data_IF_678740290106
#
_entry.id   IF_678740290106
#
_cell.length_a   1.000
_cell.length_b   1.000
_cell.length_c   1.000
_cell.angle_alpha   90.00
_cell.angle_beta   90.00
_cell.angle_gamma   90.00
#
_symmetry.space_group_name_H-M   'P 1'
#
loop_
_entity.id
_entity.type
_entity.pdbx_description
1 polymer ?
#
# COMPACT_ATOMS: atom_id res chain seq x y z
N UNK A 1 -14.56 25.99 9.99
CA UNK A 1 -13.58 24.96 10.09
C UNK A 1 -12.13 24.62 10.40
N UNK A 2 -12.72 24.15 11.41
CA UNK A 2 -11.32 23.79 12.39
C UNK A 2 -10.19 22.65 11.32
N UNK A 3 -8.88 23.28 11.17
CA UNK A 3 -8.52 22.73 10.43
C UNK A 3 -7.78 21.64 11.41
N UNK A 4 -8.04 19.69 10.57
CA UNK A 4 -7.10 19.26 11.83
C UNK A 4 -6.00 19.34 11.84
N UNK A 5 -5.33 20.45 13.40
CA UNK A 5 -3.82 20.22 13.54
C UNK A 5 -3.42 18.77 13.56
N UNK A 6 -2.75 18.33 12.83
CA UNK A 6 -2.14 16.81 13.12
C UNK A 6 -1.57 16.45 14.38
N UNK A 7 -2.03 15.53 15.23
CA UNK A 7 -1.92 15.41 16.50
C UNK A 7 -0.88 14.26 16.70
N UNK A 8 0.48 14.58 16.48
CA UNK A 8 1.70 14.35 16.57
C UNK A 8 2.44 14.30 15.34
N UNK A 9 3.61 15.48 15.48
CA UNK A 9 4.98 15.32 14.62
C UNK A 9 5.50 14.07 15.52
N UNK A 10 5.28 13.06 15.10
CA UNK A 10 5.92 11.75 15.48
C UNK A 10 6.54 11.43 14.49
N UNK A 11 7.40 10.05 14.77
CA UNK A 11 8.68 9.69 13.22
C UNK A 11 7.50 8.49 12.60
N UNK A 12 6.56 8.23 13.19
CA UNK A 12 5.39 7.73 11.53
C UNK A 12 5.07 8.80 11.03
N UNK A 13 4.42 9.57 11.21
CA UNK A 13 4.04 10.70 10.55
C UNK A 13 4.81 11.38 9.67
N UNK A 14 6.37 11.60 9.79
CA UNK A 14 7.46 11.78 9.50
C UNK A 14 7.96 10.98 8.71
N UNK A 15 7.67 9.37 8.41
CA UNK A 15 7.48 8.48 7.68
C UNK A 15 6.89 8.05 6.97
N UNK A 16 5.79 8.30 6.84
CA UNK A 16 4.62 8.41 5.61
C UNK A 16 4.78 9.49 4.80
N UNK A 17 5.64 10.65 5.59
CA UNK A 17 5.71 12.00 4.67
C UNK A 17 6.23 11.87 3.34
N UNK A 18 7.56 10.76 3.48
CA UNK A 18 8.71 10.49 3.05
C UNK A 18 8.08 10.03 1.50
N UNK A 19 7.17 8.84 2.12
CA UNK A 19 6.05 8.29 1.28
C UNK A 19 5.74 9.68 -0.19
N UNK A 20 5.11 10.32 0.53
CA UNK A 20 4.17 11.31 -0.02
C UNK A 20 5.27 11.93 -1.05
N UNK A 21 6.48 12.82 -0.09
CA UNK A 21 7.53 13.66 -0.83
C UNK A 21 8.07 12.69 -2.31
N UNK A 22 8.65 11.89 -2.12
CA UNK A 22 8.81 11.18 -3.00
C UNK A 22 7.81 10.72 -4.33
N UNK A 23 6.94 10.48 -3.88
CA UNK A 23 5.87 9.88 -5.00
C UNK A 23 5.04 11.40 -5.21
N UNK A 24 4.56 12.43 -4.97
CA UNK A 24 4.65 13.59 -5.58
C UNK A 24 5.85 14.31 -6.52
N UNK A 25 7.18 14.03 -6.05
CA UNK A 25 8.16 14.62 -6.79
C UNK A 25 8.57 13.66 -8.10
N UNK A 26 8.44 12.16 -7.99
CA UNK A 26 8.87 11.32 -9.54
C UNK A 26 8.01 11.74 -9.91
N UNK A 27 6.31 11.96 -9.71
CA UNK A 27 5.21 12.11 -10.97
C UNK A 27 5.70 13.46 -11.39
N UNK A 28 6.03 14.45 -10.57
CA UNK A 28 6.31 15.44 -11.25
C UNK A 28 7.71 15.33 -11.94
N UNK A 29 8.72 15.01 -11.95
CA UNK A 29 9.82 14.91 -12.65
C UNK A 29 9.22 13.92 -13.75
N UNK A 30 8.62 12.98 -14.29
CA UNK A 30 7.68 12.33 -14.59
C UNK A 30 6.87 12.90 -15.98
N UNK A 31 6.54 13.94 -15.16
CA UNK A 31 5.41 15.12 -15.82
C UNK A 31 4.47 14.03 -16.12
N UNK A 32 3.99 12.58 -15.53
CA UNK A 32 3.05 11.61 -15.60
C UNK A 32 3.15 10.93 -14.46
N UNK A 33 1.88 10.43 -14.28
CA UNK A 33 1.57 9.53 -13.35
C UNK A 33 0.08 9.72 -12.18
N UNK A 34 -0.01 9.33 -10.91
CA UNK A 34 -0.54 9.10 -10.08
C UNK A 34 -0.12 9.41 -8.67
N UNK A 35 -0.15 10.54 -8.36
CA UNK A 35 0.22 11.05 -6.85
C UNK A 35 -0.65 10.78 -5.69
N UNK A 36 -2.38 10.63 -6.02
CA UNK A 36 -2.83 11.40 -5.12
C UNK A 36 -3.44 10.07 -4.22
N UNK A 37 -3.09 8.68 -4.54
CA UNK A 37 -3.55 7.65 -3.92
C UNK A 37 -2.18 6.92 -2.94
N UNK A 38 -0.88 7.35 -3.46
CA UNK A 38 0.39 7.15 -2.55
C UNK A 38 0.35 8.15 -1.13
N UNK A 39 -0.20 9.61 -1.70
CA UNK A 39 0.09 10.13 -1.07
C UNK A 39 -1.77 10.26 0.56
N UNK A 40 -2.45 9.21 -0.25
CA UNK A 40 -4.02 9.26 0.43
C UNK A 40 -3.37 7.81 1.50
N UNK A 41 -2.71 6.63 0.89
CA UNK A 41 -2.50 5.56 1.56
C UNK A 41 -0.94 5.35 2.39
N UNK A 42 -0.26 6.78 2.37
CA UNK A 42 1.15 6.55 2.88
C UNK A 42 1.02 6.42 4.58
N UNK A 43 0.18 6.58 5.03
CA UNK A 43 -0.04 6.27 6.74
C UNK A 43 -0.34 4.61 6.71
N UNK A 44 -1.36 4.35 6.40
CA UNK A 44 -1.75 2.66 6.16
C UNK A 44 -0.34 2.06 5.50
N UNK A 45 0.40 1.99 4.80
CA UNK A 45 1.17 1.80 4.22
C UNK A 45 2.18 1.49 5.55
N UNK A 46 2.28 3.21 6.02
CA UNK A 46 3.56 2.91 6.84
C UNK A 46 3.49 2.04 8.18
N UNK A 47 2.30 2.14 8.54
CA UNK A 47 2.16 1.03 9.78
C UNK A 47 2.10 -0.41 9.73
N UNK A 48 1.20 -0.61 8.32
CA UNK A 48 1.86 -1.72 7.93
C UNK A 48 3.57 -2.05 7.61
N UNK A 49 4.03 -1.86 6.52
CA UNK A 49 5.41 -1.68 6.34
C UNK A 49 6.25 -1.86 7.79
N UNK A 50 5.92 -0.81 8.61
CA UNK A 50 6.52 -1.10 9.79
C UNK A 50 6.57 -1.85 11.20
N UNK A 51 5.23 -2.23 11.30
CA UNK A 51 5.03 -2.92 12.53
C UNK A 51 4.37 -4.20 12.46
N UNK A 52 4.12 -4.64 10.54
CA UNK A 52 3.14 -6.32 10.50
C UNK A 52 4.27 -7.26 9.40
N UNK A 53 4.45 -6.55 8.92
CA UNK A 53 4.59 -7.04 6.89
C UNK A 53 6.17 -7.57 7.54
N UNK A 54 6.55 -8.84 7.40
CA UNK A 54 7.43 -9.73 7.58
C UNK A 54 7.93 -9.50 5.67
N UNK A 55 9.29 -8.95 5.58
CA UNK A 55 9.78 -8.82 4.03
C UNK A 55 10.97 -8.70 4.94
N UNK A 56 11.75 -9.23 3.41
CA UNK A 56 13.83 -8.80 3.85
C UNK A 56 14.34 -8.20 2.57
N UNK A 57 14.59 -7.37 2.34
CA UNK A 57 14.87 -6.51 1.06
C UNK A 57 16.72 -7.29 0.59
N UNK A 58 17.07 -7.51 1.65
CA UNK A 58 18.25 -8.44 1.31
C UNK A 58 18.35 -9.87 1.09
N UNK A 59 16.89 -10.47 1.41
CA UNK A 59 16.52 -11.71 1.03
C UNK A 59 14.93 -12.06 0.25
N UNK A 60 15.05 -11.00 -1.11
CA UNK A 60 13.56 -10.66 -1.38
C UNK A 60 12.31 -12.50 -2.05
N UNK A 61 13.71 -13.47 -1.98
CA UNK A 61 12.90 -14.54 -2.47
C UNK A 61 12.73 -15.28 -1.25
N UNK A 62 12.67 -15.16 0.28
CA UNK A 62 12.25 -15.69 0.77
C UNK A 62 11.04 -16.42 1.01
N UNK A 63 11.31 -17.72 0.65
CA UNK A 63 9.99 -18.40 0.76
C UNK A 63 8.49 -18.10 1.50
N UNK A 64 8.66 -17.65 2.92
CA UNK A 64 8.11 -17.52 4.03
C UNK A 64 7.87 -16.10 4.18
N UNK A 65 8.35 -15.21 3.39
CA UNK A 65 7.76 -13.32 3.55
C UNK A 65 6.26 -13.54 3.43
N UNK A 66 6.00 -12.41 4.17
CA UNK A 66 4.60 -11.72 3.48
C UNK A 66 4.27 -11.27 2.54
N UNK A 67 3.32 -11.50 1.84
CA UNK A 67 3.30 -11.04 0.26
C UNK A 67 2.56 -9.99 0.19
N UNK A 68 2.62 -9.00 -0.40
CA UNK A 68 2.39 -7.23 -0.57
C UNK A 68 1.87 -7.21 -2.24
N UNK A 69 0.34 -7.02 -2.33
CA UNK A 69 -0.13 -6.70 -3.34
C UNK A 69 -0.32 -5.65 -3.95
N UNK A 70 -0.06 -4.60 -4.69
CA UNK A 70 -0.44 -3.08 -4.94
C UNK A 70 -1.71 -3.45 -5.80
N UNK A 71 -2.89 -3.59 -5.48
CA UNK A 71 -4.03 -3.96 -7.11
C UNK A 71 -4.54 -2.33 -7.34
N UNK A 72 -4.46 -1.56 -6.73
CA UNK A 72 -4.46 -0.46 -7.34
C UNK A 72 -3.04 0.04 -7.72
N UNK A 73 -2.87 -0.83 -9.11
CA UNK A 73 -1.36 -0.41 -9.57
C UNK A 73 -0.95 1.02 -10.26
N UNK A 74 -2.10 1.85 -10.32
CA UNK A 74 -1.44 3.14 -10.70
C UNK A 74 -0.90 3.86 -9.76
N UNK A 75 -1.32 3.41 -8.04
CA UNK A 75 -0.14 4.14 -6.92
C UNK A 75 1.16 3.45 -7.04
N UNK A 76 1.97 3.14 -7.84
CA UNK A 76 2.82 2.11 -8.30
C UNK A 76 4.09 3.28 -7.15
N UNK A 77 4.28 4.42 -7.59
CA UNK A 77 5.01 5.49 -6.69
C UNK A 77 4.70 5.03 -5.29
N UNK A 78 3.70 4.55 -4.56
CA UNK A 78 4.01 4.45 -3.16
C UNK A 78 4.71 2.55 -2.95
N UNK A 79 4.51 1.50 -3.60
CA UNK A 79 5.05 0.56 -3.48
C UNK A 79 6.65 1.09 -4.47
N UNK A 80 7.53 1.80 -4.99
CA UNK A 80 8.63 2.22 -5.37
C UNK A 80 9.25 3.02 -4.33
N UNK A 81 8.53 3.81 -3.29
CA UNK A 81 8.92 4.88 -2.81
C UNK A 81 9.38 3.74 -1.47
N UNK A 82 8.04 2.93 -1.17
CA UNK A 82 8.62 2.23 0.16
C UNK A 82 10.37 1.05 -0.27
N UNK A 83 9.87 0.20 -1.55
CA UNK A 83 11.22 -0.59 -2.00
C UNK A 83 12.59 0.38 -1.93
N UNK A 84 12.65 1.45 -1.85
CA UNK A 84 13.69 2.77 -1.67
C UNK A 84 13.70 2.95 -0.53
N UNK A 85 12.57 3.30 0.33
CA UNK A 85 12.68 3.04 1.78
C UNK A 85 13.11 2.32 2.47
N UNK A 86 12.95 1.32 2.11
CA UNK A 86 13.25 -0.11 2.90
C UNK A 86 14.48 -0.33 2.43
N UNK A 87 15.16 -0.28 1.73
CA UNK A 87 16.94 -0.83 0.82
C UNK A 87 16.81 -1.58 0.33
N UNK A 88 15.57 -2.13 -1.07
CA UNK A 88 15.99 -2.97 -1.96
C UNK A 88 17.20 -2.41 -2.98
N UNK A 89 18.05 -3.67 -3.20
CA UNK A 89 19.41 -2.98 -3.84
C UNK A 89 19.40 -2.60 -4.75
N UNK A 90 18.24 -3.26 -6.04
CA UNK A 90 17.32 -2.88 -7.24
C UNK A 90 16.66 -1.20 -7.28
N UNK A 91 16.97 -0.62 -5.98
CA UNK A 91 15.80 0.47 -5.88
C UNK A 91 16.66 1.38 -5.33
N UNK A 92 17.58 2.04 -6.05
CA UNK A 92 18.36 2.90 -5.46
C UNK A 92 17.67 4.25 -5.95
N UNK A 93 17.83 5.74 -5.15
CA UNK A 93 17.42 6.95 -5.47
C UNK A 93 16.70 7.43 -7.22
N UNK A 94 17.87 6.87 -7.91
CA UNK A 94 17.89 6.88 -9.46
C UNK A 94 17.07 6.54 -10.16
N UNK A 95 16.04 5.16 -9.43
CA UNK A 95 15.19 4.49 -9.96
C UNK A 95 13.91 5.43 -9.62
N UNK A 96 13.72 5.55 -8.59
CA UNK A 96 12.16 7.32 -8.38
C UNK A 96 12.34 8.51 -8.79
N UNK A 97 13.72 8.90 -9.48
CA UNK A 97 14.19 10.14 -9.88
C UNK A 97 14.21 9.92 -11.68
N UNK A 98 13.78 8.67 -11.96
CA UNK A 98 13.25 7.89 -13.33
C UNK A 98 12.54 6.93 -13.43
N UNK A 99 11.32 7.50 -12.69
CA UNK A 99 10.07 6.82 -12.92
C UNK A 99 9.28 7.32 -14.16
N UNK A 100 8.83 6.50 -14.83
CA UNK A 100 8.09 6.41 -15.85
C UNK A 100 9.20 6.24 -17.22
N UNK A 101 10.86 5.95 -17.10
CA UNK A 101 11.78 6.29 -17.86
C UNK A 101 12.17 5.10 -18.26
N UNK A 102 12.37 4.79 -19.34
CA UNK A 102 12.87 3.71 -20.44
C UNK A 102 14.34 3.64 -19.51
N UNK A 103 14.72 2.07 -19.60
CA UNK A 103 15.76 1.33 -18.75
C UNK A 103 15.77 1.94 -17.71
N UNK A 104 15.06 1.88 -16.73
CA UNK A 104 14.52 2.30 -15.12
C UNK A 104 13.45 1.13 -14.80
N UNK A 105 13.65 0.67 -13.05
CA UNK A 105 12.76 -0.34 -13.00
C UNK A 105 11.75 0.21 -12.74
N UNK A 106 11.20 1.43 -12.47
CA UNK A 106 10.46 2.05 -11.85
C UNK A 106 9.01 2.52 -13.00
N UNK A 107 8.65 1.15 -13.60
CA UNK A 107 7.42 1.62 -15.06
C UNK A 107 6.04 2.14 -14.52
N UNK A 108 5.22 2.57 -15.08
CA UNK A 108 4.22 3.46 -15.03
C UNK A 108 3.06 2.74 -13.73
N UNK A 109 3.52 0.92 -14.21
CA UNK A 109 2.36 0.17 -13.39
C UNK A 109 3.19 -0.76 -12.89
N UNK A 110 3.11 -1.78 -11.58
CA UNK A 110 4.36 -2.53 -10.88
C UNK A 110 4.58 -3.65 -12.00
N UNK A 111 5.28 -4.31 -12.59
CA UNK A 111 5.95 -5.26 -13.42
C UNK A 111 6.75 -6.22 -12.48
N UNK A 112 6.01 -7.34 -12.43
CA UNK A 112 6.61 -8.33 -12.26
C UNK A 112 8.13 -8.74 -12.78
N UNK A 113 9.21 -8.98 -11.68
CA UNK A 113 10.63 -9.38 -12.52
C UNK A 113 10.93 -8.51 -13.03
N UNK A 114 10.64 -6.65 -13.16
CA UNK A 114 11.35 -5.83 -13.15
C UNK A 114 12.08 -5.23 -12.44
N UNK A 115 11.45 -5.82 -10.39
CA UNK A 115 12.12 -4.60 -9.36
C UNK A 115 11.55 -5.98 -8.33
N UNK A 116 12.80 -6.30 -7.59
CA UNK A 116 12.40 -7.15 -6.31
C UNK A 116 11.36 -6.46 -5.54
N UNK A 117 10.78 -7.29 -4.98
CA UNK A 117 9.63 -7.27 -4.03
C UNK A 117 8.30 -6.67 -4.90
N UNK A 118 8.20 -6.59 -6.14
CA UNK A 118 6.99 -7.00 -6.74
C UNK A 118 6.56 -8.34 -6.90
N UNK A 119 5.35 -8.94 -6.15
CA UNK A 119 5.20 -9.79 -6.36
C UNK A 119 4.01 -10.09 -7.44
N UNK A 120 3.46 -9.51 -8.31
CA UNK A 120 2.44 -9.96 -9.51
C UNK A 120 2.57 -8.39 -10.55
N UNK A 121 2.42 -8.33 -11.39
CA UNK A 121 2.26 -7.41 -12.40
C UNK A 121 1.13 -6.94 -12.32
N UNK A 122 0.51 -5.59 -11.46
CA UNK A 122 -0.65 -4.77 -12.15
C UNK A 122 -0.87 -3.61 -12.10
N UNK A 123 -2.12 -3.32 -12.50
CA UNK A 123 -2.45 -2.20 -13.40
C UNK A 123 -3.88 -1.94 -14.30
N UNK A 124 -4.24 -3.78 -14.80
CA UNK A 124 -5.76 -3.17 -15.03
C UNK A 124 -6.51 -3.71 -13.96
N UNK A 125 -7.32 -3.40 -12.66
CA UNK A 125 -8.00 -3.17 -11.83
C UNK A 125 -8.52 -4.71 -11.82
N UNK A 126 -8.74 -5.24 -9.91
CA UNK A 126 -9.05 -5.99 -10.06
C UNK A 126 -8.53 -7.05 -9.95
N UNK A 127 -7.30 -7.27 -10.69
CA UNK A 127 -6.30 -8.41 -10.98
C UNK A 127 -5.27 -9.22 -9.70
N UNK A 128 -4.80 -7.65 -9.11
CA UNK A 128 -4.18 -8.06 -8.27
C UNK A 128 -4.89 -8.71 -6.83
N UNK A 129 -6.13 -8.00 -6.47
CA UNK A 129 -6.95 -8.76 -5.70
C UNK A 129 -6.92 -10.37 -5.44
N UNK A 130 -7.33 -10.70 -7.02
CA UNK A 130 -7.37 -12.02 -7.59
C UNK A 130 -6.29 -12.95 -7.58
N UNK A 131 -5.06 -12.65 -8.24
CA UNK A 131 -4.21 -12.88 -7.36
C UNK A 131 -3.50 -12.99 -6.65
N UNK A 132 -3.73 -11.69 -5.69
CA UNK A 132 -3.39 -12.09 -4.12
C UNK A 132 -4.70 -13.34 -3.26
N UNK A 133 -5.73 -13.58 -3.94
CA UNK A 133 -6.80 -14.58 -3.53
C UNK A 133 -5.83 -16.08 -3.72
N UNK A 134 -5.16 -16.31 -4.41
CA UNK A 134 -4.33 -17.12 -5.11
C UNK A 134 -3.17 -17.41 -4.38
N UNK A 135 -2.82 -16.38 -3.85
CA UNK A 135 -1.49 -16.34 -2.94
C UNK A 135 -1.89 -17.09 -1.57
N UNK A 136 -2.91 -16.20 -0.98
CA UNK A 136 -3.44 -16.80 0.34
C UNK A 136 -3.88 -18.24 0.42
N UNK A 137 -4.63 -18.50 -0.90
CA UNK A 137 -4.87 -20.38 -1.13
C UNK A 137 -3.76 -21.23 -1.22
N UNK A 138 -2.33 -20.38 -2.00
CA UNK A 138 -1.33 -21.36 -1.81
C UNK A 138 -0.86 -21.46 -0.54
N UNK A 139 -0.65 -20.46 0.31
CA UNK A 139 0.24 -20.46 1.57
C UNK A 139 -1.32 -21.70 2.18
N UNK A 140 -2.19 -21.48 2.41
CA UNK A 140 -3.04 -22.31 3.48
C UNK A 140 -2.79 -23.59 2.90
N UNK A 141 -3.05 -24.18 1.39
CA UNK A 141 -2.36 -25.62 1.13
C UNK A 141 -1.29 -26.03 0.96
N UNK A 142 -0.10 -25.20 1.10
CA UNK A 142 0.90 -25.40 1.85
C UNK A 142 1.74 -25.60 3.18
N UNK A 143 0.86 -24.96 3.81
CA UNK A 143 0.75 -25.34 5.30
C UNK A 143 -0.01 -26.46 5.81
N UNK A 144 -0.83 -26.33 5.05
CA UNK A 144 -1.83 -28.03 5.15
C UNK A 144 -0.83 -29.17 5.05
N UNK A 145 0.11 -28.95 4.11
CA UNK A 145 1.14 -30.08 3.70
C UNK A 145 2.43 -30.32 4.22
N UNK A 146 3.03 -28.84 4.84
CA UNK A 146 3.96 -29.30 5.44
C UNK A 146 4.27 -28.95 6.77
N UNK A 147 3.13 -28.02 7.27
CA UNK A 147 2.64 -27.51 8.33
C UNK A 147 3.00 -26.29 9.03
N UNK A 148 2.64 -25.63 9.47
CA UNK A 148 2.56 -23.97 10.14
C UNK A 148 3.96 -23.66 10.42
N UNK A 149 4.72 -24.09 11.13
CA UNK A 149 6.14 -24.21 11.35
C UNK A 149 6.93 -23.99 10.32
N UNK A 150 6.61 -24.09 8.94
CA UNK A 150 7.75 -24.04 7.54
C UNK A 150 7.03 -22.99 6.91
N UNK A 151 5.47 -23.32 6.77
CA UNK A 151 4.40 -21.93 5.59
C UNK A 151 3.77 -20.84 7.39
N UNK A 152 4.07 -19.52 7.13
CA UNK A 152 3.46 -19.07 8.50
C UNK A 152 3.45 -17.65 7.66
N UNK A 153 2.61 -17.31 7.02
CA UNK A 153 2.74 -16.27 5.89
C UNK A 153 1.10 -15.48 5.90
N UNK A 154 1.38 -13.90 5.81
CA UNK A 154 -0.05 -13.23 5.42
C UNK A 154 0.47 -13.06 4.34
N UNK A 155 -0.81 -12.68 3.27
CA UNK A 155 -1.54 -11.68 2.09
C UNK A 155 -1.56 -10.36 2.56
N UNK A 156 -1.21 -9.54 2.14
CA UNK A 156 -1.68 -7.78 2.45
C UNK A 156 -1.67 -7.31 0.79
N UNK A 157 -3.42 -6.64 0.34
CA UNK A 157 -3.41 -6.30 -0.76
C UNK A 157 -3.99 -4.80 -0.16
N UNK A 158 -3.66 -3.60 -1.26
CA UNK A 158 -3.94 -2.44 -1.15
C UNK A 158 -4.77 -2.32 -2.37
N UNK A 159 -6.48 -2.13 -2.16
CA UNK A 159 -7.38 -1.63 -3.60
C UNK A 159 -8.28 -0.49 -3.32
N UNK A 160 -8.02 0.11 -4.62
CA UNK A 160 -9.14 1.26 -4.30
C UNK A 160 -10.69 0.78 -5.33
N UNK A 161 -11.13 2.07 -5.27
CA UNK A 161 -12.54 1.71 -5.64
C UNK A 161 -13.13 1.05 -7.09
N UNK A 162 -12.06 1.36 -8.09
CA UNK A 162 -11.96 0.55 -9.17
C UNK A 162 -11.60 -0.70 -9.09
N UNK A 163 -10.77 -0.92 -8.40
CA UNK A 163 -10.46 -2.81 -7.84
C UNK A 163 -11.83 -3.12 -7.40
N UNK A 164 -13.11 -2.66 -6.57
CA UNK A 164 -14.09 -3.03 -6.43
C UNK A 164 -15.42 -3.21 -7.06
N UNK A 165 -15.23 -2.35 -7.89
CA UNK A 165 -16.18 -2.51 -9.29
C UNK A 165 -16.12 -3.29 -10.36
N UNK A 166 -14.86 -3.98 -10.38
CA UNK A 166 -14.65 -4.96 -11.14
C UNK A 166 -15.03 -6.25 -11.14
N UNK A 167 -15.53 -6.66 -12.08
CA UNK A 167 -16.72 -8.17 -11.97
C UNK A 167 -15.84 -9.23 -11.03
N UNK A 168 -14.33 -9.47 -11.51
CA UNK A 168 -13.83 -10.41 -10.78
C UNK A 168 -13.34 -10.15 -9.57
N UNK A 169 -13.41 -8.84 -8.96
CA UNK A 169 -13.34 -8.99 -7.86
C UNK A 169 -14.38 -9.78 -7.12
N UNK A 170 -15.56 -9.98 -7.40
CA UNK A 170 -16.68 -10.19 -7.27
C UNK A 170 -16.51 -11.59 -6.70
N UNK A 171 -16.05 -12.37 -7.64
CA UNK A 171 -15.94 -13.94 -7.67
C UNK A 171 -14.40 -14.23 -7.25
N UNK A 172 -13.57 -13.14 -6.78
CA UNK A 172 -12.60 -13.60 -6.24
C UNK A 172 -12.96 -13.57 -4.21
N UNK A 173 -13.77 -11.92 -3.95
CA UNK A 173 -14.66 -12.20 -2.87
C UNK A 173 -14.93 -13.53 -2.20
N UNK A 174 -16.09 -13.51 -3.18
CA UNK A 174 -17.10 -14.74 -2.80
C UNK A 174 -16.36 -15.62 -2.34
N UNK A 175 -14.97 -16.09 -3.99
CA UNK A 175 -13.99 -17.71 -3.17
C UNK A 175 -13.17 -17.47 -2.02
N UNK A 176 -12.54 -16.33 -1.80
CA UNK A 176 -12.10 -16.22 -0.56
C UNK A 176 -12.95 -16.07 1.08
N UNK A 177 -13.73 -15.93 0.91
CA UNK A 177 -14.65 -15.81 1.90
C UNK A 177 -15.42 -17.16 2.44
N UNK A 178 -15.82 -17.71 1.13
CA UNK A 178 -16.51 -19.23 1.38
C UNK A 178 -15.34 -20.32 1.80
N UNK A 179 -13.71 -20.49 1.39
CA UNK A 179 -13.13 -20.47 1.45
C UNK A 179 -12.29 -20.57 2.80
N UNK A 180 -12.61 -19.30 3.28
CA UNK A 180 -11.84 -18.56 4.83
C UNK A 180 -10.36 -18.64 4.62
N UNK A 181 -10.10 -17.90 3.49
CA UNK A 181 -8.70 -17.65 3.54
C UNK A 181 -8.23 -16.46 4.63
N UNK A 182 -8.14 -16.65 5.95
CA UNK A 182 -7.73 -16.45 7.11
C UNK A 182 -5.92 -15.15 7.08
N UNK A 183 -5.77 -15.58 6.52
CA UNK A 183 -4.27 -14.81 6.16
C UNK A 183 -4.65 -13.69 5.11
N UNK A 184 -5.52 -13.58 4.22
CA UNK A 184 -5.69 -12.57 3.25
C UNK A 184 -6.14 -11.18 4.12
N UNK A 185 -5.88 -10.18 3.86
CA UNK A 185 -6.24 -8.75 4.77
C UNK A 185 -6.22 -7.59 3.27
N UNK A 186 -7.05 -7.32 3.15
CA UNK A 186 -7.25 -6.45 2.05
C UNK A 186 -7.51 -4.87 2.80
N UNK A 187 -6.61 -4.09 2.23
CA UNK A 187 -6.88 -2.61 2.72
C UNK A 187 -7.64 -2.15 1.58
N UNK A 188 -8.77 -1.14 2.10
CA UNK A 188 -9.48 -0.87 0.79
C UNK A 188 -8.99 0.97 0.79
N UNK A 189 -8.61 1.15 0.30
CA UNK A 189 -9.11 2.80 -0.03
C UNK A 189 -10.01 3.55 -0.33
N UNK A 190 -10.88 3.63 0.33
CA UNK A 190 -12.43 4.24 0.49
C UNK A 190 -12.35 6.01 0.64
N UNK A 191 -11.79 6.42 -0.67
CA UNK A 191 -11.57 7.47 -0.46
C UNK A 191 -12.74 8.69 -1.24
N UNK A 192 -13.13 7.85 -1.75
CA UNK A 192 -14.48 8.05 -2.42
C UNK A 192 -14.27 8.57 -3.90
N UNK A 193 -13.26 8.50 -4.51
CA UNK A 193 -12.84 9.40 -5.93
C UNK A 193 -12.37 8.25 -6.79
N UNK A 194 -13.09 8.41 -7.91
CA UNK A 194 -12.15 7.66 -9.11
C UNK A 194 -11.63 8.91 -10.33
N UNK A 195 -11.40 8.81 -11.42
CA UNK A 195 -11.31 8.97 -12.46
C UNK A 195 -12.34 10.32 -12.40
N UNK A 196 -13.36 10.21 -13.15
CA UNK A 196 -14.92 11.21 -13.38
C UNK A 196 -14.73 11.78 -12.10
N UNK A 197 -14.43 11.76 -10.81
CA UNK A 197 -14.94 12.47 -9.89
C UNK A 197 -15.47 12.06 -8.49
N UNK A 198 -16.63 12.04 -7.90
CA UNK A 198 -16.69 11.14 -6.78
C UNK A 198 -17.53 10.03 -7.23
N UNK A 199 -17.14 9.06 -6.60
CA UNK A 199 -17.66 7.46 -7.37
C UNK A 199 -19.25 7.39 -6.81
N UNK A 200 -20.28 8.41 -6.16
CA UNK A 200 -20.91 8.54 -6.37
C UNK A 200 -22.07 8.44 -7.72
N UNK A 201 -21.12 9.05 -8.68
CA UNK A 201 -21.19 9.22 -10.04
C UNK A 201 -22.17 7.74 -10.56
N UNK A 202 -21.51 6.79 -10.48
CA UNK A 202 -22.15 5.52 -11.15
C UNK A 202 -21.42 4.46 -10.05
N UNK A 203 -21.42 4.57 -8.74
CA UNK A 203 -21.34 3.22 -8.02
C UNK A 203 -21.63 3.56 -6.51
N UNK A 204 -23.39 2.67 -6.22
CA UNK A 204 -24.15 2.76 -5.21
C UNK A 204 -23.55 1.66 -4.29
N UNK A 205 -22.59 0.90 -4.23
CA UNK A 205 -22.37 -0.47 -3.63
C UNK A 205 -21.97 -0.08 -2.43
N UNK A 206 -22.65 -0.71 -1.07
CA UNK A 206 -21.78 -0.81 0.26
C UNK A 206 -21.23 -2.31 0.52
N UNK A 207 -19.70 -1.66 -0.28
CA UNK A 207 -18.71 -2.72 -0.05
C UNK A 207 -18.43 -3.61 0.81
N UNK A 208 -18.75 -3.00 2.71
CA UNK A 208 -18.88 -3.20 3.67
C UNK A 208 -19.89 -4.41 3.88
N UNK A 209 -21.24 -4.30 3.40
CA UNK A 209 -22.29 -5.42 3.34
C UNK A 209 -22.08 -6.35 2.52
N UNK A 210 -21.49 -5.92 1.33
CA UNK A 210 -20.88 -6.78 0.20
C UNK A 210 -19.96 -8.06 0.76
N UNK A 211 -18.72 -7.44 1.45
CA UNK A 211 -17.45 -8.39 2.09
C UNK A 211 -18.41 -9.28 2.87
N UNK A 212 -19.14 -8.77 4.07
CA UNK A 212 -20.18 -9.67 5.05
C UNK A 212 -20.45 -10.31 4.25
N UNK A 213 -21.27 -10.57 3.09
CA UNK A 213 -22.32 -11.42 2.87
C UNK A 213 -21.00 -12.05 2.20
N UNK A 214 -20.23 -12.08 1.49
CA UNK A 214 -19.25 -13.10 1.29
C UNK A 214 -18.58 -13.94 2.64
N UNK A 215 -19.11 -13.97 3.28
CA UNK A 215 -18.06 -14.09 4.89
C UNK A 215 -17.04 -13.86 5.45
N UNK A 216 -16.99 -12.37 5.14
CA UNK A 216 -15.23 -11.54 5.73
C UNK A 216 -16.04 -11.06 6.71
N UNK A 217 -14.56 -10.80 7.48
CA UNK A 217 -14.47 -9.93 8.64
C UNK A 217 -14.31 -8.39 8.26
N UNK A 218 -15.16 -7.34 8.30
CA UNK A 218 -15.07 -6.09 7.97
C UNK A 218 -14.57 -4.80 9.48
N UNK A 219 -13.77 -4.08 8.71
CA UNK A 219 -13.54 -3.07 9.84
C UNK A 219 -13.85 -2.06 9.15
N UNK A 220 -13.84 -0.71 9.53
CA UNK A 220 -13.54 0.66 8.88
C UNK A 220 -12.77 1.65 10.03
N UNK A 221 -11.83 2.21 9.29
CA UNK A 221 -11.33 3.17 10.10
C UNK A 221 -10.77 4.12 9.66
N UNK A 222 -10.46 5.25 10.39
CA UNK A 222 -9.96 6.67 9.99
C UNK A 222 -8.24 5.99 9.07
N UNK A 223 -8.00 6.39 8.16
CA UNK A 223 -6.52 5.79 7.15
C UNK A 223 -6.02 6.88 7.74
N UNK A 224 -6.24 7.73 8.28
CA UNK A 224 -4.99 8.60 8.30
C UNK A 224 -4.80 8.62 10.10
N UNK A 225 -5.12 7.86 11.18
CA UNK A 225 -4.67 7.44 12.28
C UNK A 225 -3.99 6.05 12.44
N UNK A 226 -2.75 6.38 12.91
CA UNK A 226 -1.80 5.11 12.99
C UNK A 226 -2.51 4.51 13.99
N UNK A 227 -2.75 4.51 15.20
CA UNK A 227 -3.87 4.08 16.14
C UNK A 227 -4.70 3.12 15.95
N UNK A 228 -5.30 3.32 14.91
CA UNK A 228 -6.91 2.88 14.06
C UNK A 228 -6.33 2.31 13.55
N UNK A 229 -5.48 1.95 12.39
CA UNK A 229 -4.72 1.25 11.73
C UNK A 229 -4.22 -0.13 12.49
N UNK A 230 -3.13 0.11 13.29
CA UNK A 230 -2.69 -0.63 14.03
C UNK A 230 -3.38 -1.58 15.02
N UNK A 231 -4.61 -1.39 14.93
CA UNK A 231 -6.01 -1.95 16.02
C UNK A 231 -6.64 -2.81 14.91
N UNK A 232 -6.73 -2.32 14.13
CA UNK A 232 -7.65 -2.49 12.78
C UNK A 232 -7.26 -3.95 12.17
N UNK A 233 -5.32 -3.90 11.96
CA UNK A 233 -4.57 -4.90 11.28
C UNK A 233 -4.22 -6.16 12.67
N UNK A 234 -4.09 -5.67 13.88
CA UNK A 234 -3.97 -6.81 14.94
C UNK A 234 -5.33 -7.55 14.87
N UNK A 235 -6.62 -7.04 14.90
CA UNK A 235 -7.90 -7.82 14.84
C UNK A 235 -8.07 -8.16 13.43
N UNK A 236 -7.47 -8.17 12.33
CA UNK A 236 -8.01 -9.15 11.04
C UNK A 236 -6.50 -10.28 11.20
N UNK A 237 -5.54 -10.05 12.16
CA UNK A 237 -4.76 -11.21 12.14
C UNK A 237 -5.65 -12.39 13.08
N UNK A 238 -6.48 -11.92 13.95
CA UNK A 238 -7.06 -12.42 14.87
C UNK A 238 -8.14 -13.39 14.06
N UNK A 239 -8.63 -13.02 12.93
CA UNK A 239 -9.47 -13.18 12.81
C UNK A 239 -9.59 -14.94 11.87
N UNK A 240 -10.88 -15.22 11.82
CA UNK A 240 -10.65 -16.89 11.27
C UNK A 240 -11.35 -16.94 10.00
N UNK A 241 -11.50 -15.31 9.28
CA UNK A 241 -11.56 -15.07 8.03
C UNK A 241 -10.63 -13.82 7.13
N UNK A 242 -11.00 -14.39 5.88
CA UNK A 242 -10.44 -12.67 5.21
C UNK A 242 -10.89 -12.06 5.89
N UNK A 243 -10.39 -10.87 5.95
CA UNK A 243 -10.52 -9.14 5.86
C UNK A 243 -10.33 -8.32 5.14
N UNK A 244 -11.45 -7.49 5.36
CA UNK A 244 -11.27 -5.80 4.80
C UNK A 244 -11.42 -5.35 6.03
N UNK A 245 -10.26 -4.40 5.79
CA UNK A 245 -10.44 -3.04 6.36
C UNK A 245 -10.59 -1.59 5.28
N UNK A 246 -11.62 -1.39 5.53
CA UNK A 246 -12.14 0.33 4.71
C UNK A 246 -11.21 1.21 5.17
N UNK A 247 -10.60 1.74 4.96
CA UNK A 247 -9.99 2.68 5.01
C UNK A 247 -10.16 4.10 4.66
N UNK A 248 -10.99 4.80 5.20
CA UNK A 248 -11.21 5.84 5.31
C UNK A 248 -9.88 7.30 4.72
N UNK A 249 -9.85 7.41 3.45
CA UNK A 249 -8.45 8.39 3.02
C UNK A 249 -9.17 9.67 2.67
N UNK A 250 -8.11 10.72 2.29
CA UNK A 250 -8.50 11.75 1.52
C UNK A 250 -7.22 11.43 0.40
N UNK A 251 -7.46 11.22 -1.06
CA UNK A 251 -6.87 11.22 -1.84
C UNK A 251 -5.93 12.58 -1.82
N UNK A 252 -4.72 12.61 -2.30
CA UNK A 252 -3.83 13.64 -2.57
C UNK A 252 -3.98 14.13 -0.31
N UNK A 253 -3.94 13.58 0.17
CA UNK A 253 -3.82 14.33 1.63
C UNK A 253 -2.22 14.79 1.68
N UNK A 254 -2.18 16.20 2.33
CA UNK A 254 -1.25 17.17 2.26
C UNK A 254 -1.83 17.80 1.46
N UNK A 255 -1.90 18.05 0.40
CA UNK A 255 -1.92 18.90 -0.69
C UNK A 255 -2.78 19.78 -0.84
N UNK A 256 -3.07 20.95 0.09
CA UNK A 256 -4.49 21.82 0.35
C UNK A 256 -5.04 22.36 -0.54
N UNK A 257 -5.13 22.78 -1.61
CA UNK A 257 -6.14 23.29 -2.15
C UNK A 257 -6.43 22.16 -3.92
N UNK A 258 -5.60 20.95 -3.74
CA UNK A 258 -6.21 19.44 -4.49
C UNK A 258 -6.35 18.34 -3.88
N UNK A 259 -6.31 18.06 -2.64
CA UNK A 259 -6.59 17.28 -1.57
C UNK A 259 -8.23 16.65 -2.21
N UNK A 260 -8.57 15.52 -2.25
CA UNK A 260 -10.24 15.26 -2.14
C UNK A 260 -10.78 14.89 -3.75
N UNK A 261 -9.93 15.38 -4.53
CA UNK A 261 -10.67 15.74 -5.99
C UNK A 261 -9.61 14.89 -6.16
N UNK A 262 -10.37 14.21 -7.76
CA UNK A 262 -10.00 13.61 -9.31
C UNK A 262 -8.66 14.01 -9.94
N UNK A 263 -8.23 15.40 -9.40
CA UNK A 263 -7.33 16.12 -9.73
C UNK A 263 -6.29 15.99 -9.56
N UNK A 264 -6.20 15.07 -8.68
CA UNK A 264 -4.87 14.07 -7.47
C UNK A 264 -4.40 12.62 -8.00
N UNK A 265 -5.66 12.30 -8.46
CA UNK A 265 -5.44 11.10 -9.37
C UNK A 265 -4.50 10.36 -10.47
N UNK A 266 -4.90 11.74 -11.66
CA UNK A 266 -3.71 10.71 -12.49
C UNK A 266 -2.88 11.94 -13.40
N UNK A 267 -2.91 12.92 -12.85
CA UNK A 267 -1.48 13.98 -13.12
C UNK A 267 -0.69 14.45 -11.68
N UNK A 268 0.42 15.35 -12.46
CA UNK A 268 1.50 15.71 -11.74
C UNK A 268 0.66 17.14 -10.53
N UNK A 269 1.32 17.68 -9.39
CA UNK A 269 0.66 18.47 -9.09
C UNK A 269 0.56 19.64 -9.34
N UNK A 270 1.62 20.20 -9.82
CA UNK A 270 2.15 21.38 -10.41
C UNK A 270 3.03 21.96 -9.22
N UNK A 271 3.67 22.95 -9.64
CA UNK A 271 5.19 23.31 -9.11
C UNK A 271 4.57 24.01 -7.46
N UNK A 272 3.35 25.14 -8.15
CA UNK A 272 2.65 25.77 -6.83
C UNK A 272 2.22 24.54 -6.08
N UNK A 273 1.28 23.43 -6.40
CA UNK A 273 0.73 22.86 -5.27
C UNK A 273 1.98 22.17 -4.52
N UNK A 274 2.80 21.38 -5.26
CA UNK A 274 3.73 20.93 -4.43
C UNK A 274 5.05 22.09 -3.38
N UNK A 275 5.04 23.15 -3.72
CA UNK A 275 5.48 24.59 -2.66
C UNK A 275 4.27 24.14 -1.41
N UNK A 276 3.27 24.46 -2.34
CA UNK A 276 2.08 24.35 -0.79
C UNK A 276 2.01 23.05 -0.01
N UNK A 277 1.92 22.28 -0.51
CA UNK A 277 2.25 20.71 -0.26
C UNK A 277 3.51 21.10 0.86
N UNK A 278 4.27 20.93 0.61
CA UNK A 278 5.52 20.83 1.23
C UNK A 278 5.44 22.05 2.94
N UNK A 279 4.95 23.17 2.32
CA UNK A 279 4.74 24.39 3.27
C UNK A 279 3.83 23.27 4.06
N UNK A 280 2.52 22.65 4.01
CA UNK A 280 1.53 22.66 4.80
C UNK A 280 2.37 21.06 5.40
N UNK A 281 2.94 20.38 4.82
CA UNK A 281 3.33 19.44 6.10
C UNK A 281 5.01 19.44 6.85
N UNK A 282 5.34 20.77 6.82
CA UNK A 282 6.10 21.08 7.38
C UNK A 282 7.58 20.35 6.55
N UNK A 283 7.61 20.30 5.75
CA UNK A 283 8.72 19.90 4.64
C UNK A 283 9.55 20.86 4.21
N UNK A 284 10.87 21.18 4.37
CA UNK A 284 12.11 21.64 3.61
C UNK A 284 13.01 21.40 3.42
N UNK A 285 13.22 19.72 3.00
CA UNK A 285 13.76 19.08 2.27
C UNK A 285 13.78 19.63 0.38
N UNK A 286 15.17 19.24 -0.55
CA UNK A 286 14.85 19.05 -1.72
C UNK A 286 13.93 18.03 -2.37
N UNK A 287 13.42 18.34 -3.18
CA UNK A 287 12.87 16.90 -4.16
C UNK A 287 13.83 15.76 -4.05
N UNK A 288 13.49 14.51 -3.56
CA UNK A 288 14.31 13.45 -3.95
C UNK A 288 14.93 13.31 -2.31
N UNK A 289 15.34 14.48 -1.74
CA UNK A 289 16.51 14.47 -0.56
C UNK A 289 15.28 13.93 0.50
N UNK A 290 15.68 12.44 1.36
CA UNK A 290 15.08 12.06 2.30
C UNK A 290 15.89 12.15 3.77
N UNK A 291 15.22 12.57 5.01
CA UNK A 291 16.78 12.62 5.77
C UNK A 291 17.12 11.35 6.48
N UNK A 292 18.08 11.65 6.58
CA UNK A 292 19.36 10.25 7.44
C UNK A 292 18.35 9.68 8.26
N UNK A 293 17.42 10.61 9.30
CA UNK A 293 16.92 9.71 10.22
C UNK A 293 15.74 9.15 9.63
N UNK A 294 14.89 9.87 8.93
CA UNK A 294 13.66 8.53 8.41
C UNK A 294 14.24 7.85 7.66
N UNK A 295 15.33 7.55 7.29
CA UNK A 295 16.00 6.68 6.03
C UNK A 295 16.24 5.35 7.04
N UNK A 296 16.83 5.85 8.04
CA UNK A 296 17.62 4.78 9.49
C UNK A 296 16.23 4.22 9.97
N UNK A 297 15.30 4.66 10.17
CA UNK A 297 13.89 4.47 10.97
C UNK A 297 13.57 3.12 9.84
N UNK A 298 13.81 3.80 8.43
CA UNK A 298 12.54 2.87 7.48
C UNK A 298 13.64 1.43 7.45
N UNK A 299 14.46 1.63 7.41
CA UNK A 299 15.38 0.26 7.44
C UNK A 299 15.75 -0.45 8.91
N UNK A 300 15.41 -0.51 9.74
CA UNK A 300 15.05 -0.78 10.91
C UNK A 300 14.00 -1.41 11.20
N UNK A 301 12.55 -0.73 10.13
CA UNK A 301 11.68 -1.87 10.18
C UNK A 301 12.10 -3.34 9.79
N UNK A 302 12.97 -3.76 8.40
CA UNK A 302 12.97 -4.78 8.30
C UNK A 302 13.68 -5.74 9.12
N UNK A 303 14.57 -5.00 10.67
CA UNK A 303 15.14 -5.94 11.55
C UNK A 303 14.72 -7.39 11.64
N UNK A 304 13.16 -7.14 12.22
CA UNK A 304 11.99 -8.19 12.81
C UNK A 304 12.51 -9.35 11.66
N UNK A 305 12.03 -8.97 10.38
CA UNK A 305 12.19 -9.78 9.44
C UNK A 305 13.48 -10.69 9.07
N UNK A 306 14.98 -9.94 9.58
CA UNK A 306 15.88 -10.47 9.09
C UNK A 306 16.18 -11.19 10.32
N UNK A 307 15.61 -11.41 11.52
CA UNK A 307 15.68 -12.24 12.70
C UNK A 307 15.42 -13.78 12.35
N UNK A 308 13.17 -13.60 12.02
CA UNK A 308 13.08 -14.21 11.21
C UNK A 308 13.27 -15.43 10.66
N UNK A 309 13.72 -14.92 9.38
CA UNK A 309 14.73 -15.35 8.11
C UNK A 309 16.10 -16.34 9.12
N UNK A 310 16.30 -15.35 9.80
CA UNK A 310 17.84 -16.74 10.21
C UNK A 310 17.07 -17.65 11.27
N UNK A 311 16.00 -17.46 12.29
CA UNK A 311 15.45 -18.46 12.65
C UNK A 311 15.05 -19.77 11.99
N UNK A 312 13.89 -19.49 10.90
CA UNK A 312 13.75 -20.40 9.65
C UNK A 312 14.85 -21.21 9.06
N UNK A 313 16.37 -20.63 8.94
CA UNK A 313 17.57 -21.80 8.35
C UNK A 313 18.34 -22.53 9.57
N UNK A 314 17.57 -22.69 11.04
CA UNK A 314 17.69 -23.67 11.49
C UNK A 314 16.89 -24.78 12.07
N UNK A 315 15.76 -24.54 11.70
CA UNK A 315 14.84 -25.50 12.13
C UNK A 315 15.23 -26.43 10.61
#
# INVERSE_FOLDING_TARGET
MQGHIRSNDNMSSKMADAIRFLSMDAVQAANSGHPGMPMGMADVATVLFKDFINICPDKPDWPDRDRFVLSAGHGSMLLYSLHYLLGYKDMPIENIKNFRQLNYNTAGHPEFGHADGIETTTGPLGQGLATAVGMALSEKLMASRFGNNLVDHFTYVIAGDGCLQEGISHEAIEFSGHLKLSKLIVFWDDNKISIDGSTDLSNSSNQINRFKAAGWHTQIIDGHNHDDIQKAIMNAKKSRKPSLIACKTKIGYGAPNLAGTAKTHGAPLGADEIAATRKALGWSNNPFEIPTEILTEWKKTTQRSKELFKVGKKN
#
